data_IF_129778927669
#
_entry.id   IF_129778927669
#
_cell.length_a   1.000
_cell.length_b   1.000
_cell.length_c   1.000
_cell.angle_alpha   90.00
_cell.angle_beta   90.00
_cell.angle_gamma   90.00
#
_symmetry.space_group_name_H-M   'P 1'
#
loop_
_entity.id
_entity.type
_entity.pdbx_description
1 polymer ?
#
# COMPACT_ATOMS: atom_id res chain seq x y z
N UNK A 1 -3.75 -1.23 13.73
CA UNK A 1 -4.96 -0.67 13.39
C UNK A 1 -5.15 0.01 12.13
N UNK A 2 -5.34 -0.81 10.67
CA UNK A 2 -5.29 -0.22 9.64
C UNK A 2 -6.44 0.77 9.56
N UNK A 3 -6.59 2.49 9.53
CA UNK A 3 -7.89 2.90 9.49
C UNK A 3 -8.04 3.22 7.88
N UNK A 4 -9.05 3.08 7.47
CA UNK A 4 -9.19 3.21 5.75
C UNK A 4 -9.55 4.46 5.73
N UNK A 5 -9.26 5.05 4.81
CA UNK A 5 -9.07 6.68 4.78
C UNK A 5 -9.77 7.06 3.31
N UNK A 6 -10.56 7.87 3.24
CA UNK A 6 -11.09 8.69 2.67
C UNK A 6 -10.70 9.80 2.07
N UNK A 7 -10.26 10.38 0.67
CA UNK A 7 -10.23 11.91 0.71
C UNK A 7 -11.25 12.40 0.31
N UNK A 8 -10.94 13.54 0.95
CA UNK A 8 -12.28 14.50 1.14
C UNK A 8 -12.42 15.24 -0.26
N UNK A 9 -13.43 15.96 -0.93
CA UNK A 9 -13.16 16.20 -2.26
C UNK A 9 -12.21 17.45 -2.42
N UNK A 10 -11.49 17.80 -1.04
CA UNK A 10 -10.70 18.73 -1.12
C UNK A 10 -9.07 17.87 -0.95
N UNK A 11 -9.47 16.64 -1.04
CA UNK A 11 -7.96 15.84 -1.44
C UNK A 11 -7.20 15.99 -0.02
N UNK A 12 -8.02 16.21 1.84
CA UNK A 12 -7.43 15.72 2.86
C UNK A 12 -8.12 14.45 2.92
N UNK A 13 -7.27 13.85 3.97
CA UNK A 13 -7.48 12.49 4.62
C UNK A 13 -8.89 12.81 5.74
N UNK A 14 -9.70 11.84 5.21
CA UNK A 14 -10.73 12.13 6.19
C UNK A 14 -11.08 10.42 6.69
N UNK A 15 -11.30 10.23 7.59
CA UNK A 15 -11.64 9.20 8.56
C UNK A 15 -13.12 8.82 8.46
N UNK A 16 -13.62 7.19 7.96
CA UNK A 16 -14.85 7.14 8.46
C UNK A 16 -14.80 6.27 9.85
N UNK A 17 -16.17 7.15 10.84
CA UNK A 17 -15.96 6.11 11.95
C UNK A 17 -17.47 6.06 11.30
N UNK A 18 -17.98 4.71 11.88
CA UNK A 18 -19.16 4.19 11.51
C UNK A 18 -19.64 3.80 12.77
N UNK A 19 -20.60 4.40 13.48
CA UNK A 19 -20.58 4.06 14.29
C UNK A 19 -21.31 2.38 14.55
N UNK A 20 -21.27 1.31 15.72
CA UNK A 20 -21.43 0.02 15.44
C UNK A 20 -23.12 0.00 15.48
N UNK A 21 -24.16 0.93 15.53
CA UNK A 21 -25.37 0.76 15.31
C UNK A 21 -26.14 0.95 13.85
N UNK A 22 -25.31 2.31 13.49
CA UNK A 22 -25.34 2.68 12.38
C UNK A 22 -24.80 1.53 11.27
N UNK A 23 -23.74 1.14 11.35
CA UNK A 23 -23.38 -0.54 10.25
C UNK A 23 -24.44 -1.35 10.50
N UNK A 24 -24.75 -1.57 11.81
CA UNK A 24 -26.00 -2.93 11.50
C UNK A 24 -26.89 -2.43 11.15
N UNK A 25 -27.36 -1.52 10.92
CA UNK A 25 -28.49 -1.09 10.19
C UNK A 25 -28.46 -0.85 8.27
N UNK A 26 -27.33 -0.41 7.88
CA UNK A 26 -26.27 -0.53 6.38
C UNK A 26 -26.02 -1.91 6.19
N UNK A 27 -25.77 -3.05 7.25
CA UNK A 27 -25.50 -4.08 6.45
C UNK A 27 -25.63 -4.44 5.59
N UNK A 28 -27.12 -4.50 5.38
CA UNK A 28 -27.90 -5.29 4.68
C UNK A 28 -27.35 -4.26 3.08
N UNK A 29 -27.66 -3.55 3.42
CA UNK A 29 -27.76 -3.07 1.92
C UNK A 29 -26.18 -2.97 1.33
N UNK A 30 -25.13 -2.78 2.30
CA UNK A 30 -23.50 -3.44 2.13
C UNK A 30 -23.72 -4.56 1.19
N UNK A 31 -23.99 -5.50 2.05
CA UNK A 31 -24.04 -7.03 1.53
C UNK A 31 -24.48 -7.44 0.15
N UNK A 32 -25.55 -6.49 0.05
CA UNK A 32 -26.54 -6.43 -1.41
C UNK A 32 -25.40 -5.79 -2.44
N UNK A 33 -24.89 -4.49 -2.20
CA UNK A 33 -24.16 -3.84 -3.03
C UNK A 33 -23.00 -4.97 -3.42
N UNK A 34 -22.01 -5.40 -2.24
CA UNK A 34 -20.76 -6.34 -2.59
C UNK A 34 -21.02 -7.59 -3.11
N UNK A 35 -22.29 -8.02 -3.16
CA UNK A 35 -22.97 -8.94 -4.07
C UNK A 35 -22.87 -8.70 -5.60
N UNK A 36 -23.68 -7.36 -5.54
CA UNK A 36 -23.52 -6.67 -6.93
C UNK A 36 -21.91 -6.20 -7.84
N UNK A 37 -21.10 -6.06 -7.28
CA UNK A 37 -19.59 -5.40 -7.53
C UNK A 37 -18.83 -6.88 -7.44
N UNK A 38 -19.04 -8.00 -7.17
CA UNK A 38 -18.68 -9.35 -7.25
C UNK A 38 -19.02 -9.92 -8.58
N UNK A 39 -20.56 -9.37 -9.01
CA UNK A 39 -20.78 -10.21 -10.48
C UNK A 39 -20.46 -9.23 -11.26
N UNK A 40 -20.05 -7.94 -11.40
CA UNK A 40 -19.17 -6.72 -12.25
C UNK A 40 -18.09 -6.89 -12.42
N UNK A 41 -17.28 -7.70 -13.29
CA UNK A 41 -15.92 -7.67 -13.41
C UNK A 41 -15.01 -6.42 -13.19
N UNK A 42 -15.65 -5.35 -13.37
CA UNK A 42 -15.14 -4.13 -13.56
C UNK A 42 -14.91 -2.75 -12.87
N UNK A 43 -15.01 -3.19 -11.58
CA UNK A 43 -15.26 -2.28 -10.38
C UNK A 43 -13.80 -1.40 -10.35
N UNK A 44 -12.98 -0.45 -11.01
CA UNK A 44 -11.68 0.17 -10.70
C UNK A 44 -12.22 1.55 -9.64
N UNK A 45 -14.09 1.65 -9.61
CA UNK A 45 -14.60 2.46 -9.25
C UNK A 45 -15.37 2.23 -8.07
N UNK A 46 -15.60 0.92 -7.61
CA UNK A 46 -16.48 0.41 -6.48
C UNK A 46 -15.85 1.05 -4.92
N UNK A 47 -14.31 1.11 -5.28
CA UNK A 47 -13.69 0.95 -3.93
C UNK A 47 -12.41 2.17 -4.13
N UNK A 48 -12.65 2.85 -2.80
CA UNK A 48 -11.20 3.83 -3.21
C UNK A 48 -10.04 3.39 -3.14
N UNK A 49 -9.09 3.71 -4.32
CA UNK A 49 -7.73 2.74 -4.18
C UNK A 49 -7.15 3.03 -3.19
N UNK A 50 -6.83 1.50 -3.05
CA UNK A 50 -5.21 1.84 -1.96
C UNK A 50 -4.10 2.58 -2.83
N UNK A 51 -3.91 3.62 -2.37
CA UNK A 51 -2.62 3.96 -2.78
C UNK A 51 -1.55 4.08 -1.60
N UNK A 52 -0.66 3.21 -1.80
CA UNK A 52 0.37 2.44 -1.15
C UNK A 52 1.38 3.86 -0.10
N UNK A 53 1.71 4.87 -1.32
CA UNK A 53 2.32 5.91 -0.78
C UNK A 53 1.61 6.47 0.34
N UNK A 54 0.33 6.72 0.87
CA UNK A 54 -0.53 7.04 2.08
C UNK A 54 0.01 6.17 2.88
N UNK A 55 0.54 4.88 3.03
CA UNK A 55 1.14 4.37 4.12
C UNK A 55 2.41 3.74 4.43
N UNK A 56 3.33 4.21 3.30
CA UNK A 56 4.38 4.32 2.94
C UNK A 56 5.59 4.85 2.71
N UNK A 57 6.02 5.73 3.85
CA UNK A 57 6.96 6.88 3.67
C UNK A 57 8.31 6.70 2.90
N UNK A 58 9.13 5.26 3.43
CA UNK A 58 9.69 5.16 3.02
C UNK A 58 10.56 4.85 1.68
N UNK A 59 11.00 5.27 0.83
CA UNK A 59 10.77 5.15 -0.51
C UNK A 59 11.49 3.95 -1.30
N UNK A 60 12.51 3.54 -0.91
CA UNK A 60 12.86 2.03 -0.55
C UNK A 60 11.87 1.37 -0.13
N UNK A 61 11.06 0.96 0.74
CA UNK A 61 9.97 0.32 1.04
C UNK A 61 9.05 0.28 -0.19
N UNK A 62 8.59 1.37 -0.22
CA UNK A 62 7.60 1.76 -1.48
C UNK A 62 8.07 0.78 -3.23
N UNK A 63 9.54 1.25 -3.20
CA UNK A 63 9.90 0.97 -4.50
C UNK A 63 9.65 -0.69 -4.63
N UNK A 64 10.52 -1.39 -3.55
CA UNK A 64 10.25 -2.70 -3.44
C UNK A 64 8.97 -3.54 -3.22
N UNK A 65 7.87 -2.85 -2.63
CA UNK A 65 6.50 -3.24 -2.55
C UNK A 65 6.06 -3.91 -3.85
N UNK A 66 5.92 -2.19 -4.60
CA UNK A 66 5.52 -1.76 -5.89
C UNK A 66 5.85 -2.93 -7.10
N UNK A 67 7.55 -3.35 -6.75
CA UNK A 67 8.23 -4.35 -7.42
C UNK A 67 7.57 -5.96 -7.34
N UNK A 68 6.72 -5.79 -6.26
CA UNK A 68 5.99 -7.56 -5.60
C UNK A 68 7.26 -8.40 -5.04
N UNK A 69 8.34 -7.73 -4.61
CA UNK A 69 9.39 -8.71 -4.23
C UNK A 69 9.43 -8.48 -2.41
N UNK A 70 9.85 -9.42 -1.89
CA UNK A 70 10.22 -9.91 -0.35
C UNK A 70 11.90 -8.82 0.11
N UNK A 71 11.30 -8.53 1.48
CA UNK A 71 13.01 -7.68 1.89
C UNK A 71 14.39 -8.69 1.50
N UNK A 72 13.98 -10.33 1.19
CA UNK A 72 15.17 -11.32 1.31
C UNK A 72 15.89 -11.36 -0.09
N UNK A 73 14.12 -11.41 -0.97
CA UNK A 73 14.63 -10.86 -2.25
C UNK A 73 15.45 -9.72 -2.90
N UNK A 74 14.91 -8.74 -1.80
CA UNK A 74 15.67 -7.26 -2.33
C UNK A 74 17.40 -7.56 -1.93
N UNK A 75 17.30 -8.33 -0.49
CA UNK A 75 18.86 -8.17 -0.24
C UNK A 75 19.54 -9.04 -1.17
N UNK A 76 19.15 -10.25 -1.16
CA UNK A 76 19.60 -11.20 -2.55
C UNK A 76 20.59 -10.56 -3.71
N UNK A 77 19.53 -9.05 -4.23
CA UNK A 77 19.59 -9.15 -5.40
C UNK A 77 20.87 -7.65 -5.52
N UNK A 78 20.78 -6.90 -3.86
CA UNK A 78 21.54 -6.11 -3.29
C UNK A 78 22.77 -6.17 -2.98
N UNK A 79 23.10 -8.14 -2.72
CA UNK A 79 24.18 -8.64 -2.71
C UNK A 79 24.57 -7.89 -0.60
N UNK A 80 23.35 -7.93 0.05
CA UNK A 80 23.63 -7.62 1.10
C UNK A 80 22.70 -8.43 2.12
N UNK A 81 22.33 -8.09 3.71
CA UNK A 81 21.51 -9.03 4.65
C UNK A 81 20.28 -8.67 4.60
N UNK A 82 19.27 -9.12 5.04
CA UNK A 82 17.75 -9.12 5.20
C UNK A 82 18.05 -7.86 6.35
N UNK A 83 18.61 -8.34 6.99
CA UNK A 83 18.89 -7.29 8.60
C UNK A 83 19.38 -5.98 7.77
N UNK A 84 20.27 -5.58 6.91
CA UNK A 84 20.57 -4.26 6.79
C UNK A 84 19.46 -3.78 5.86
N UNK A 85 17.93 -4.68 5.16
CA UNK A 85 17.03 -3.96 3.72
C UNK A 85 16.58 -4.03 4.96
N UNK A 86 15.86 -4.37 6.18
CA UNK A 86 14.84 -4.02 7.49
C UNK A 86 15.35 -3.08 8.07
N UNK A 87 16.65 -2.70 8.06
CA UNK A 87 17.42 -1.15 9.10
C UNK A 87 16.97 -0.02 7.88
N UNK A 88 17.24 -0.13 6.55
CA UNK A 88 17.08 0.75 5.96
C UNK A 88 15.68 0.99 5.26
N UNK A 89 14.88 0.52 5.28
CA UNK A 89 13.47 0.48 5.36
C UNK A 89 12.37 1.42 6.48
N UNK A 90 13.37 1.14 7.73
CA UNK A 90 12.80 1.92 8.96
C UNK A 90 13.12 3.22 9.22
N UNK A 91 14.23 4.00 7.56
CA UNK A 91 14.58 5.46 8.01
C UNK A 91 13.86 6.41 7.37
N UNK A 92 13.96 7.55 7.72
CA UNK A 92 13.08 8.13 6.96
C UNK A 92 14.00 8.93 6.02
N UNK A 93 15.13 8.66 6.44
CA UNK A 93 16.08 9.33 5.14
C UNK A 93 17.17 8.46 4.08
N UNK A 94 16.81 7.80 2.72
CA UNK A 94 17.28 7.22 1.95
C UNK A 94 18.60 8.14 1.13
N UNK A 95 19.74 8.00 0.96
CA UNK A 95 20.11 8.38 -0.24
C UNK A 95 19.93 8.72 -1.57
N UNK A 96 20.21 9.56 -2.73
CA UNK A 96 19.64 9.05 -3.96
C UNK A 96 20.14 7.86 -4.60
N UNK A 97 21.86 7.91 -4.23
CA UNK A 97 22.62 6.93 -4.32
C UNK A 97 21.76 5.54 -4.47
N UNK A 98 21.51 5.41 -2.80
CA UNK A 98 20.52 4.08 -2.53
C UNK A 98 19.95 3.99 -3.01
N UNK A 99 18.95 4.59 -3.36
CA UNK A 99 17.27 4.48 -3.94
C UNK A 99 18.04 3.91 -5.31
N UNK A 100 18.59 4.53 -6.44
CA UNK A 100 19.41 4.45 -7.42
C UNK A 100 19.67 2.82 -7.78
N UNK A 101 20.27 2.43 -6.39
CA UNK A 101 20.94 1.10 -6.34
C UNK A 101 19.72 0.05 -6.65
N UNK A 102 18.89 0.71 -5.48
CA UNK A 102 17.92 -0.26 -5.61
C UNK A 102 17.11 -0.07 -6.40
N UNK A 103 16.91 0.68 -7.21
CA UNK A 103 15.52 0.73 -8.70
C UNK A 103 16.12 -0.08 -9.61
N UNK A 104 17.62 0.01 -9.70
CA UNK A 104 18.67 -1.12 -10.47
C UNK A 104 18.34 -2.43 -10.48
N UNK A 105 18.80 -2.99 -9.12
CA UNK A 105 18.67 -4.49 -8.49
C UNK A 105 17.40 -4.67 -8.95
N UNK A 106 16.09 -4.02 -8.63
CA UNK A 106 14.97 -4.55 -9.24
C UNK A 106 14.39 -4.43 -10.41
N UNK A 107 15.10 -3.99 -11.54
CA UNK A 107 14.78 -4.31 -12.80
C UNK A 107 15.83 -5.21 -13.47
N UNK A 108 16.83 -5.31 -13.33
CA UNK A 108 18.04 -6.04 -13.83
C UNK A 108 17.97 -7.32 -13.19
N UNK A 109 16.93 -8.26 -12.96
CA UNK A 109 16.14 -9.43 -12.06
C UNK A 109 15.02 -9.97 -12.98
N UNK A 110 15.01 -9.18 -14.32
CA UNK A 110 14.06 -9.88 -15.22
C UNK A 110 14.55 -10.00 -16.42
#
# INVERSE_FOLDING_TARGET
MTLQKIKSIQGKDEYVLLPIAVYRVLKDQIEKELAACEANQSDEQAYEPFVLEDYVDNPVALARIKAGITQEQLAQRLGVSQAYVSQIERRNNVTSKMLERVHTAIHEAI
#
